data_IF_004999758262
#
_entry.id   IF_004999758262
#
_cell.length_a   1.000
_cell.length_b   1.000
_cell.length_c   1.000
_cell.angle_alpha   90.00
_cell.angle_beta   90.00
_cell.angle_gamma   90.00
#
_symmetry.space_group_name_H-M   'P 1'
#
loop_
_entity.id
_entity.type
_entity.pdbx_description
1 polymer ?
#
# COMPACT_ATOMS: atom_id res chain seq x y z
N UNK A 1 10.07 -5.83 -12.62
CA UNK A 1 9.33 -4.97 -13.46
C UNK A 1 7.46 -5.38 -13.68
N UNK A 2 7.61 -6.63 -13.25
CA UNK A 2 6.21 -7.23 -13.48
C UNK A 2 5.52 -6.86 -12.48
N UNK A 3 5.39 -5.65 -10.88
CA UNK A 3 5.22 -5.62 -10.20
C UNK A 3 4.11 -4.25 -10.44
N UNK A 4 4.46 -3.02 -10.74
CA UNK A 4 3.81 -2.36 -11.68
C UNK A 4 2.58 -2.87 -12.13
N UNK A 5 2.25 -3.90 -12.57
CA UNK A 5 0.85 -4.62 -12.66
C UNK A 5 0.44 -4.78 -11.57
N UNK A 6 0.87 -5.64 -10.74
CA UNK A 6 0.18 -5.41 -9.49
C UNK A 6 -0.05 -4.71 -8.75
N UNK A 7 1.02 -3.82 -8.21
CA UNK A 7 0.41 -1.82 -7.57
C UNK A 7 -0.99 -1.28 -8.39
N UNK A 8 -0.88 -1.47 -9.75
CA UNK A 8 -1.81 -1.20 -10.67
C UNK A 8 -3.39 -1.71 -10.19
N UNK A 9 -3.23 -2.66 -10.12
CA UNK A 9 -4.28 -3.72 -9.94
C UNK A 9 -5.04 -3.35 -8.46
N UNK A 10 -3.78 -3.36 -7.46
CA UNK A 10 -3.95 -2.93 -5.97
C UNK A 10 -4.60 -1.51 -5.74
N UNK A 11 -4.08 -0.79 -6.22
CA UNK A 11 -3.97 0.81 -6.43
C UNK A 11 -6.08 0.57 -6.98
N UNK A 12 -6.27 0.09 -7.95
CA UNK A 12 -7.84 -0.01 -8.33
C UNK A 12 -8.76 -0.29 -7.33
N UNK A 13 -8.32 -1.33 -6.95
CA UNK A 13 -8.86 -2.48 -5.82
C UNK A 13 -9.33 -1.46 -4.34
N UNK A 14 -7.59 -0.73 -3.95
CA UNK A 14 -7.80 0.11 -2.75
C UNK A 14 -8.62 1.68 -2.98
N UNK A 15 -8.79 1.79 -4.03
CA UNK A 15 -9.76 3.07 -4.95
C UNK A 15 -10.89 2.52 -4.55
N UNK A 16 -11.77 1.69 -4.87
CA UNK A 16 -13.01 0.98 -4.69
C UNK A 16 -13.10 1.15 -2.92
N UNK A 17 -12.79 0.86 -2.61
CA UNK A 17 -12.93 0.27 -0.52
C UNK A 17 -12.79 2.19 -0.27
N UNK A 18 -11.65 2.90 -0.98
CA UNK A 18 -11.89 4.25 -0.12
C UNK A 18 -13.03 4.98 -0.53
N UNK A 19 -13.46 4.80 -1.53
CA UNK A 19 -14.96 5.43 -2.25
C UNK A 19 -15.90 5.02 -1.93
N UNK A 20 -16.25 3.55 -1.42
CA UNK A 20 -17.50 3.16 -0.10
C UNK A 20 -17.24 3.32 0.99
N UNK A 21 -16.58 4.24 1.39
CA UNK A 21 -16.32 4.69 2.83
C UNK A 21 -16.66 5.94 2.65
N UNK A 22 -16.22 6.58 1.39
CA UNK A 22 -16.85 7.94 1.35
C UNK A 22 -15.65 8.90 1.66
N UNK A 23 -14.22 8.32 1.65
CA UNK A 23 -12.98 8.92 1.58
C UNK A 23 -12.09 9.16 0.53
N UNK A 24 -10.91 10.31 0.00
CA UNK A 24 -10.33 10.22 -0.80
C UNK A 24 -9.33 9.45 -1.41
N UNK A 25 -9.80 8.92 -2.71
CA UNK A 25 -8.95 7.51 -3.20
C UNK A 25 -7.13 7.62 -3.09
N UNK A 26 -7.13 9.15 -3.70
CA UNK A 26 -5.95 9.54 -4.23
C UNK A 26 -4.84 9.27 -3.00
N UNK A 27 -4.83 9.71 -1.92
CA UNK A 27 -4.29 9.89 -0.58
C UNK A 27 -3.83 8.16 -0.20
N UNK A 28 -4.80 7.49 -0.39
CA UNK A 28 -4.46 5.91 0.05
C UNK A 28 -3.68 4.83 -1.42
N UNK A 29 -4.10 5.60 -2.39
CA UNK A 29 -3.08 4.75 -3.71
C UNK A 29 -1.91 4.93 -2.91
N UNK A 30 -1.41 6.64 -3.39
CA UNK A 30 -0.36 7.00 -2.89
C UNK A 30 0.38 6.85 -1.62
N UNK A 31 -0.37 6.19 -0.52
CA UNK A 31 0.30 5.43 0.64
C UNK A 31 0.83 4.01 0.02
N UNK A 32 -0.60 3.27 -0.22
CA UNK A 32 -0.09 1.98 -1.16
C UNK A 32 1.20 2.16 -1.63
N UNK A 33 1.71 3.11 -3.04
CA UNK A 33 2.97 3.13 -3.64
C UNK A 33 3.73 3.30 -2.58
N UNK A 34 3.79 4.25 -1.76
CA UNK A 34 4.92 4.33 -0.33
C UNK A 34 5.12 3.31 0.11
N UNK A 35 4.12 2.96 0.82
CA UNK A 35 4.80 1.13 1.42
C UNK A 35 4.89 0.20 0.81
N UNK A 36 4.72 0.27 -0.51
CA UNK A 36 5.41 -0.82 -1.80
C UNK A 36 6.97 -0.71 -1.52
N UNK A 37 7.51 0.75 -2.28
CA UNK A 37 8.57 1.30 -2.43
C UNK A 37 9.71 0.73 -0.88
N UNK A 38 8.53 1.61 0.35
CA UNK A 38 9.52 1.04 1.62
C UNK A 38 9.96 -0.01 2.37
N UNK A 39 8.63 -1.10 1.66
CA UNK A 39 8.56 -2.48 1.81
C UNK A 39 10.19 -2.91 0.92
N UNK A 40 10.27 -2.90 -0.03
CA UNK A 40 10.94 -3.13 -0.98
C UNK A 40 12.50 -2.80 -0.34
N UNK A 41 12.54 -1.63 -0.20
CA UNK A 41 13.49 -0.85 0.53
C UNK A 41 14.60 -1.90 2.20
N UNK A 42 13.25 -2.07 2.99
CA UNK A 42 13.59 -2.57 3.98
C UNK A 42 13.45 -4.40 3.72
N UNK A 43 12.76 -5.26 2.59
CA UNK A 43 13.20 -6.15 2.74
C UNK A 43 14.31 -6.92 1.70
N UNK A 44 15.58 -5.72 0.73
CA UNK A 44 16.10 -5.85 0.58
C UNK A 44 17.21 -5.32 1.65
N UNK A 45 17.27 -4.55 2.50
CA UNK A 45 18.05 -4.34 3.77
C UNK A 45 18.35 -5.78 4.39
N UNK A 46 17.00 -6.14 4.76
CA UNK A 46 17.21 -7.17 5.56
C UNK A 46 17.48 -8.72 4.77
N UNK A 47 17.32 -8.34 3.74
CA UNK A 47 17.50 -9.71 3.04
C UNK A 47 19.38 -9.71 2.71
N UNK A 48 20.22 -8.25 2.48
CA UNK A 48 21.52 -8.40 2.51
C UNK A 48 22.05 -8.45 4.23
N UNK A 49 21.31 -8.31 5.06
CA UNK A 49 21.36 -8.62 6.61
C UNK A 49 21.77 -10.29 6.61
N UNK A 50 20.59 -10.54 6.60
CA UNK A 50 20.23 -12.65 6.93
C UNK A 50 21.40 -13.24 5.57
N UNK A 51 21.33 -12.75 4.93
CA UNK A 51 22.13 -14.05 3.72
C UNK A 51 23.90 -13.60 3.42
N UNK A 52 23.94 -11.83 3.78
CA UNK A 52 25.22 -12.09 3.33
C UNK A 52 25.79 -11.97 1.79
N UNK A 53 24.80 -12.04 1.48
CA UNK A 53 25.13 -11.93 -0.16
C UNK A 53 24.39 -11.51 -1.20
N UNK A 54 24.95 -11.05 -2.40
CA UNK A 54 24.48 -10.34 -3.56
C UNK A 54 23.72 -11.20 -4.42
N UNK A 55 22.88 -10.29 -5.16
CA UNK A 55 22.36 -10.91 -6.29
C UNK A 55 20.30 -11.60 -5.80
N UNK A 56 20.09 -12.56 -6.81
CA UNK A 56 18.51 -12.63 -6.54
C UNK A 56 17.74 -13.24 -5.45
N UNK A 57 18.53 -13.78 -4.53
CA UNK A 57 17.80 -13.63 -3.53
C UNK A 57 17.78 -12.25 -2.62
N UNK A 58 18.09 -11.38 -2.67
CA UNK A 58 18.19 -9.93 -2.11
C UNK A 58 16.71 -9.42 -2.69
N UNK A 59 16.34 -9.82 -3.94
CA UNK A 59 15.21 -9.07 -4.65
C UNK A 59 13.98 -10.29 -4.32
N UNK A 60 14.51 -11.26 -3.79
CA UNK A 60 13.12 -12.16 -3.33
C UNK A 60 12.76 -11.56 -1.86
N UNK A 61 13.99 -10.92 -1.16
CA UNK A 61 13.67 -10.37 0.40
C UNK A 61 12.50 -8.79 0.07
N UNK A 62 12.76 -8.29 -1.11
CA UNK A 62 12.77 -7.18 -1.53
C UNK A 62 10.82 -7.09 -1.84
N UNK A 63 11.25 -8.14 -2.63
CA UNK A 63 9.59 -8.79 -3.10
C UNK A 63 8.56 -9.00 -1.78
N UNK A 64 9.13 -9.63 -1.06
CA UNK A 64 8.23 -10.16 0.16
C UNK A 64 8.30 -9.06 1.07
N UNK A 65 8.85 -7.97 1.34
CA UNK A 65 8.77 -6.67 1.96
C UNK A 65 7.83 -5.91 1.11
N UNK A 66 7.72 -5.82 0.00
CA UNK A 66 6.59 -4.83 -0.81
C UNK A 66 5.54 -5.42 -0.52
N UNK A 67 5.13 -6.94 -0.89
CA UNK A 67 4.10 -7.49 -0.24
C UNK A 67 3.79 -7.21 1.30
N UNK A 68 4.20 -7.07 1.97
CA UNK A 68 4.17 -6.79 3.45
C UNK A 68 3.43 -5.18 3.67
N UNK A 69 4.16 -4.41 2.65
CA UNK A 69 3.98 -3.02 2.64
C UNK A 69 2.24 -3.20 1.76
N UNK A 70 2.04 -3.52 1.14
CA UNK A 70 0.70 -3.83 0.36
C UNK A 70 -0.14 -4.56 1.25
N UNK A 71 -0.03 -5.18 1.72
CA UNK A 71 -0.93 -6.10 3.11
C UNK A 71 -1.41 -4.84 3.87
N UNK A 72 -0.27 -3.92 4.72
CA UNK A 72 -0.47 -3.18 5.64
C UNK A 72 -1.33 -2.23 5.05
N UNK A 73 -1.07 -1.68 3.48
CA UNK A 73 -2.14 -0.53 3.02
C UNK A 73 -3.55 -1.10 2.89
N UNK A 74 -3.77 -1.82 2.81
CA UNK A 74 -4.80 -2.90 2.75
C UNK A 74 -5.55 -2.86 4.08
N UNK A 75 -4.95 -3.40 5.20
CA UNK A 75 -5.18 -3.23 6.42
C UNK A 75 -5.93 -2.28 7.19
N UNK A 76 -4.67 -0.87 6.79
CA UNK A 76 -5.15 0.39 6.58
C UNK A 76 -6.82 1.04 6.38
N UNK A 77 -6.70 0.45 5.29
CA UNK A 77 -7.91 1.12 4.16
C UNK A 77 -9.34 0.51 4.54
N UNK A 78 -9.05 -1.26 5.21
CA UNK A 78 -9.76 -1.73 5.27
C UNK A 78 -10.60 -1.77 6.40
N UNK A 79 -10.05 -1.17 7.35
CA UNK A 79 -10.37 -0.92 9.48
C UNK A 79 -10.69 0.75 8.77
N UNK A 80 -11.00 1.61 7.94
CA UNK A 80 -11.60 2.85 7.79
C UNK A 80 -13.09 3.39 7.97
N UNK A 81 -13.04 3.76 9.31
CA UNK A 81 -14.71 4.61 9.68
C UNK A 81 -15.20 4.88 8.32
N UNK A 82 -16.53 4.63 8.17
CA UNK A 82 -17.48 6.12 6.65
C UNK A 82 -17.15 6.77 7.46
N UNK A 83 -17.11 7.71 6.53
CA UNK A 83 -16.87 9.44 6.72
C UNK A 83 -18.25 10.08 7.26
N UNK A 84 -18.61 10.32 8.28
CA UNK A 84 -19.64 10.90 9.18
C UNK A 84 -20.20 12.49 8.20
N UNK A 85 -20.66 12.49 7.17
CA UNK A 85 -21.31 13.71 6.55
C UNK A 85 -21.95 14.42 7.38
N UNK A 86 -21.03 15.46 7.99
CA UNK A 86 -21.60 16.46 8.75
C UNK A 86 -22.66 17.18 8.53
N UNK A 87 -24.22 17.14 9.04
CA UNK A 87 -25.42 17.46 8.85
C UNK A 87 -25.58 19.03 8.36
N UNK A 88 -24.57 19.80 8.40
CA UNK A 88 -24.38 21.37 8.79
C UNK A 88 -24.35 22.33 7.12
N UNK A 89 -24.81 21.57 6.65
CA UNK A 89 -25.12 22.09 4.65
C UNK A 89 -26.24 22.73 4.57
N UNK A 90 -27.38 22.90 5.17
CA UNK A 90 -28.64 22.95 4.88
C UNK A 90 -28.95 24.41 5.54
N UNK A 91 -28.05 25.04 5.61
CA UNK A 91 -28.42 26.33 6.13
C UNK A 91 -27.88 27.67 5.35
N UNK A 92 -28.08 27.32 3.95
CA UNK A 92 -27.34 29.09 3.43
C UNK A 92 -28.38 29.23 1.80
#
# INVERSE_FOLDING_TARGET
>A
MLEIFLIVYLSKKIGKIVEEKEHKKGIYIFMLVIFWLLGEFIGAFIGMIVTGKEGIIIYLYALIGAGFGALLSFLIVKNLSKKEVPEDSDIT
#
